data_IF_634406902273
#
_entry.id   IF_634406902273
#
_cell.length_a   1.000
_cell.length_b   1.000
_cell.length_c   1.000
_cell.angle_alpha   90.00
_cell.angle_beta   90.00
_cell.angle_gamma   90.00
#
_symmetry.space_group_name_H-M   'P 1'
#
loop_
_entity.id
_entity.type
_entity.pdbx_description
1 polymer ?
#
# COMPACT_ATOMS: atom_id res chain seq x y z
N UNK A 1 -9.66 0.97 -8.90
CA UNK A 1 -8.28 0.79 -9.26
C UNK A 1 -8.02 1.11 -10.91
N UNK A 2 -8.58 0.17 -11.90
CA UNK A 2 -8.29 0.58 -13.42
C UNK A 2 -8.29 1.60 -13.54
N UNK A 3 -9.61 2.87 -13.10
CA UNK A 3 -9.82 4.26 -13.68
C UNK A 3 -8.46 5.22 -13.19
N UNK A 4 -7.85 4.72 -12.26
CA UNK A 4 -6.75 5.78 -11.37
C UNK A 4 -5.62 4.98 -11.71
N UNK A 5 -5.40 4.10 -12.65
CA UNK A 5 -3.93 3.76 -13.45
C UNK A 5 -3.82 3.58 -14.73
N UNK A 6 -5.01 3.75 -14.94
CA UNK A 6 -5.15 4.01 -16.90
C UNK A 6 -4.32 4.74 -17.58
N UNK A 7 -4.68 6.39 -16.90
CA UNK A 7 -3.23 6.84 -17.28
C UNK A 7 -1.62 6.95 -17.33
N UNK A 8 -1.38 5.76 -16.33
CA UNK A 8 0.08 5.59 -15.70
C UNK A 8 0.19 4.01 -16.94
N UNK A 9 -0.62 3.59 -17.28
CA UNK A 9 -1.06 2.53 -18.42
C UNK A 9 0.25 1.36 -17.50
N UNK A 10 0.05 1.03 -16.54
CA UNK A 10 -0.28 -0.20 -15.63
C UNK A 10 -1.57 -0.90 -15.20
N UNK A 11 -1.26 -2.34 -16.02
CA UNK A 11 -2.50 -3.09 -15.80
C UNK A 11 -1.92 -4.17 -14.67
N UNK A 12 -0.97 -4.58 -14.07
CA UNK A 12 -0.63 -5.77 -13.89
C UNK A 12 -0.17 -4.68 -12.03
N UNK A 13 -1.27 -5.09 -11.09
CA UNK A 13 -1.52 -4.71 -9.80
C UNK A 13 -0.29 -5.22 -9.13
N UNK A 14 0.40 -6.50 -9.57
CA UNK A 14 1.57 -6.85 -8.68
C UNK A 14 3.16 -6.23 -8.71
N UNK A 15 3.10 -5.20 -9.93
CA UNK A 15 3.94 -4.07 -10.15
C UNK A 15 3.93 -2.91 -9.39
N UNK A 16 2.67 -2.72 -8.73
CA UNK A 16 2.59 -1.65 -7.59
C UNK A 16 2.89 -2.14 -6.03
N UNK A 17 3.61 -1.07 -5.33
CA UNK A 17 3.41 -0.94 -4.09
C UNK A 17 2.28 -0.51 -3.18
N UNK A 18 1.71 -1.11 -2.06
CA UNK A 18 0.80 -1.43 -1.71
C UNK A 18 0.22 -0.14 -0.24
N UNK A 19 -0.84 0.41 -0.18
CA UNK A 19 -1.01 0.35 1.29
C UNK A 19 -2.61 0.56 1.14
N UNK A 20 -3.27 -0.25 2.24
CA UNK A 20 -4.81 -0.64 2.06
C UNK A 20 -5.30 -0.18 4.20
N UNK A 21 -5.54 0.96 3.94
CA UNK A 21 -5.51 1.76 5.42
C UNK A 21 -7.06 1.24 5.75
N UNK A 22 -7.39 1.36 7.09
CA UNK A 22 -8.68 0.92 7.44
C UNK A 22 -9.48 -0.36 7.10
N UNK A 23 -8.44 -1.15 6.27
CA UNK A 23 -8.77 -2.54 6.34
C UNK A 23 -8.78 -3.41 7.43
N UNK A 24 -9.96 -3.78 7.77
CA UNK A 24 -9.84 -4.88 8.76
C UNK A 24 -8.80 -6.60 8.07
N UNK A 25 -8.40 -7.60 9.10
CA UNK A 25 -8.20 -8.67 8.39
C UNK A 25 -8.60 -9.06 7.32
N UNK A 26 -9.79 -9.72 7.51
CA UNK A 26 -10.66 -9.78 6.66
C UNK A 26 -10.68 -9.31 5.04
N UNK A 27 -10.44 -8.25 5.16
CA UNK A 27 -10.87 -7.08 4.18
C UNK A 27 -9.34 -6.78 3.23
N UNK A 28 -8.24 -7.00 3.63
CA UNK A 28 -7.21 -7.51 3.52
C UNK A 28 -7.03 -8.70 2.84
N UNK A 29 -7.55 -9.88 3.48
CA UNK A 29 -7.51 -11.16 2.81
C UNK A 29 -8.14 -11.00 1.04
N UNK A 30 -9.46 -10.43 1.87
CA UNK A 30 -10.69 -10.32 0.56
C UNK A 30 -9.80 -9.59 -0.89
N UNK A 31 -9.10 -8.46 -0.18
CA UNK A 31 -8.29 -7.51 -1.38
C UNK A 31 -7.77 -8.68 -2.03
N UNK A 32 -6.46 -9.42 -1.10
CA UNK A 32 -5.43 -10.35 -1.87
C UNK A 32 -6.24 -11.66 -2.82
N UNK A 33 -7.26 -11.85 -2.52
CA UNK A 33 -7.99 -12.70 -3.03
C UNK A 33 -8.49 -12.53 -4.70
N UNK A 34 -9.18 -11.26 -4.18
CA UNK A 34 -10.30 -10.68 -5.78
C UNK A 34 -9.18 -10.08 -6.77
N UNK A 35 -8.10 -9.93 -6.59
CA UNK A 35 -6.92 -9.04 -7.25
C UNK A 35 -5.90 -9.69 -8.02
N UNK A 36 -5.53 -11.18 -6.85
CA UNK A 36 -4.57 -12.17 -7.19
C UNK A 36 -2.88 -11.09 -7.05
N UNK A 37 -3.41 -10.74 -5.58
CA UNK A 37 -2.56 -9.75 -5.05
C UNK A 37 -1.53 -11.19 -4.45
N UNK A 38 -0.13 -10.93 -4.57
CA UNK A 38 0.68 -11.45 -4.05
C UNK A 38 0.71 -10.86 -2.21
N UNK A 39 0.53 -11.98 -1.21
CA UNK A 39 0.85 -11.84 -0.33
C UNK A 39 2.00 -10.77 0.42
N UNK A 40 2.67 -10.60 0.06
CA UNK A 40 4.32 -9.50 0.60
C UNK A 40 3.46 -7.94 0.31
N UNK A 41 2.62 -8.02 -1.00
CA UNK A 41 1.85 -6.64 -0.93
C UNK A 41 1.40 -5.71 0.08
N UNK A 42 0.64 -6.76 1.23
CA UNK A 42 -0.10 -6.05 1.99
C UNK A 42 0.73 -6.01 3.06
N UNK A 43 1.97 -6.33 3.36
CA UNK A 43 2.81 -6.74 4.48
C UNK A 43 2.61 -5.59 5.19
N UNK A 44 3.18 -4.18 4.91
CA UNK A 44 3.52 -3.19 5.86
C UNK A 44 2.11 -3.06 6.00
N UNK A 45 1.24 -2.92 5.74
CA UNK A 45 -0.30 -2.20 5.92
C UNK A 45 -0.79 -3.33 7.44
N UNK A 46 -0.51 -4.72 7.06
CA UNK A 46 -0.30 -6.16 8.35
C UNK A 46 0.35 -5.64 9.46
N UNK A 47 1.07 -5.12 9.14
CA UNK A 47 2.51 -5.21 10.25
C UNK A 47 2.15 -4.15 11.13
N UNK A 48 1.63 -3.04 10.60
CA UNK A 48 1.13 -1.72 11.12
C UNK A 48 -0.08 -2.17 11.82
N UNK A 49 -1.08 -2.65 11.55
CA UNK A 49 -2.54 -2.99 12.17
C UNK A 49 -2.00 -3.90 13.04
N UNK A 50 -0.91 -4.91 12.92
CA UNK A 50 -0.50 -5.62 14.07
C UNK A 50 0.03 -5.27 15.35
N UNK A 51 1.14 -4.08 14.83
CA UNK A 51 1.36 -3.23 15.86
C UNK A 51 0.18 -2.42 16.71
N UNK A 52 -0.40 -1.66 16.27
CA UNK A 52 -0.57 -0.63 16.20
C UNK A 52 -2.39 -0.39 16.52
N UNK A 53 -2.72 -1.34 15.81
CA UNK A 53 -4.42 -1.90 15.34
C UNK A 53 -5.06 -0.31 14.88
N UNK A 54 -6.17 -0.27 14.59
CA UNK A 54 -6.48 0.65 13.85
C UNK A 54 -6.96 2.19 14.52
N UNK A 55 -6.03 2.73 13.96
CA UNK A 55 -5.51 4.63 14.51
C UNK A 55 -6.14 5.49 13.85
N UNK A 56 -7.13 5.42 12.96
CA UNK A 56 -7.90 6.28 12.41
C UNK A 56 -7.53 6.64 11.58
N UNK A 57 -7.12 7.71 10.45
CA UNK A 57 -6.78 8.05 8.96
C UNK A 57 -5.33 8.75 9.58
N UNK A 58 -4.88 8.93 10.93
CA UNK A 58 -3.45 8.93 10.97
C UNK A 58 -2.58 7.26 10.79
N UNK A 59 -3.36 6.38 10.63
CA UNK A 59 -2.51 5.26 10.33
C UNK A 59 -2.19 5.12 8.83
N UNK A 60 -2.53 5.65 8.05
CA UNK A 60 -1.73 5.74 6.71
C UNK A 60 -0.42 6.72 6.65
N UNK A 61 -0.21 7.70 7.30
CA UNK A 61 1.21 8.28 7.67
C UNK A 61 2.20 7.25 8.44
N UNK A 62 1.99 6.35 9.69
CA UNK A 62 2.37 5.28 9.97
C UNK A 62 2.64 3.90 8.81
N UNK A 63 2.15 3.47 8.12
CA UNK A 63 2.18 2.71 6.87
C UNK A 63 3.22 3.01 5.96
N UNK A 64 3.30 4.65 5.50
CA UNK A 64 4.35 5.23 4.67
C UNK A 64 5.58 5.37 5.14
N UNK A 65 5.87 5.34 6.70
CA UNK A 65 7.12 5.39 7.70
C UNK A 65 7.39 4.29 7.43
N UNK A 66 6.34 3.61 7.98
CA UNK A 66 7.33 1.60 7.66
C UNK A 66 7.87 1.32 6.60
N UNK A 67 6.85 1.62 5.19
CA UNK A 67 7.45 1.05 4.06
C UNK A 67 8.74 1.71 4.10
N UNK A 68 8.90 3.10 3.89
CA UNK A 68 10.12 3.87 3.45
C UNK A 68 11.33 3.41 4.22
N UNK A 69 11.02 3.47 5.48
CA UNK A 69 12.05 2.97 6.56
C UNK A 69 12.38 1.61 6.43
N UNK A 70 11.37 0.35 6.02
CA UNK A 70 11.90 -0.94 5.73
C UNK A 70 12.83 -1.01 4.25
N UNK A 71 12.25 -0.09 3.35
CA UNK A 71 12.81 -0.18 1.90
C UNK A 71 14.43 0.05 1.93
N UNK A 72 15.07 1.14 3.13
CA UNK A 72 15.62 1.73 3.31
C UNK A 72 16.72 0.36 3.80
N UNK A 73 16.18 0.12 4.76
CA UNK A 73 16.90 -1.26 5.96
C UNK A 73 17.60 -2.73 5.35
N UNK A 74 15.96 -3.23 4.23
CA UNK A 74 16.33 -3.75 3.36
C UNK A 74 17.20 -3.61 1.53
N UNK A 75 17.74 -2.11 1.96
CA UNK A 75 18.51 -1.76 0.45
C UNK A 75 17.92 -2.05 -0.59
N UNK A 76 16.43 -1.49 -0.46
CA UNK A 76 15.81 -1.30 -2.26
C UNK A 76 16.18 -0.09 -2.68
N UNK A 77 15.68 -0.37 -4.23
CA UNK A 77 15.94 0.80 -4.94
C UNK A 77 14.95 2.03 -4.75
N UNK A 78 14.01 1.97 -4.14
CA UNK A 78 12.99 3.33 -4.06
C UNK A 78 12.75 3.46 -2.52
N UNK A 79 11.69 4.01 -2.37
CA UNK A 79 10.70 4.21 -0.96
C UNK A 79 9.76 3.44 -1.22
N UNK A 80 9.32 3.12 -2.29
CA UNK A 80 8.33 1.94 -2.57
C UNK A 80 8.90 0.83 -2.42
N UNK A 81 9.35 0.18 -1.42
CA UNK A 81 10.25 -1.01 -1.65
C UNK A 81 10.31 -1.26 -3.24
N UNK A 82 11.47 -1.00 -3.72
CA UNK A 82 12.09 -0.71 -5.25
C UNK A 82 11.14 -0.61 -6.41
N UNK A 83 9.78 -0.45 -6.01
CA UNK A 83 9.05 -0.26 -7.11
C UNK A 83 8.44 1.50 -7.65
N UNK A 84 8.54 2.13 -8.99
CA UNK A 84 8.36 2.81 -9.00
C UNK A 84 7.03 3.65 -8.56
N UNK A 85 5.76 3.12 -8.62
CA UNK A 85 4.20 3.28 -8.76
C UNK A 85 3.63 2.12 -7.24
N UNK A 86 3.32 2.96 -6.65
CA UNK A 86 1.87 2.55 -5.91
C UNK A 86 0.56 2.98 -5.75
N UNK A 87 -0.07 2.21 -4.80
CA UNK A 87 -1.60 2.78 -4.92
C UNK A 87 -1.69 2.98 -3.27
N UNK A 88 -2.54 3.33 -3.09
CA UNK A 88 -3.09 3.75 -0.80
C UNK A 88 -4.46 3.64 -1.53
N UNK A 89 -5.37 2.81 -0.31
CA UNK A 89 -6.71 2.68 -0.36
C UNK A 89 -7.00 3.43 1.32
N UNK A 90 -7.92 4.03 1.20
CA UNK A 90 -8.43 4.75 2.51
C UNK A 90 -10.04 4.17 3.03
N UNK A 91 -10.29 3.23 3.44
CA UNK A 91 -12.00 2.85 3.80
C UNK A 91 -12.70 3.76 5.13
N UNK A 92 -13.62 4.50 4.63
CA UNK A 92 -14.35 5.19 5.62
C UNK A 92 -15.76 5.18 5.45
N UNK A 93 -16.62 5.41 6.47
CA UNK A 93 -17.91 5.33 6.40
C UNK A 93 -18.64 5.85 5.87
N UNK A 94 -20.05 4.91 5.44
CA UNK A 94 -21.06 5.12 4.72
C UNK A 94 -20.93 4.06 3.78
N UNK A 95 -20.12 3.76 2.51
CA UNK A 95 -18.85 2.76 2.27
C UNK A 95 -17.84 4.12 1.16
N UNK A 96 -17.09 5.02 1.59
CA UNK A 96 -15.91 5.81 1.35
C UNK A 96 -14.67 4.78 0.89
N UNK A 97 -13.87 4.90 -0.49
CA UNK A 97 -13.21 4.74 -0.84
C UNK A 97 -12.06 5.81 -1.22
N UNK A 98 -10.81 5.85 -0.07
CA UNK A 98 -10.06 6.77 -1.31
C UNK A 98 -9.17 6.53 -2.15
N UNK A 99 -8.57 6.67 -3.24
CA UNK A 99 -7.34 6.08 -4.13
C UNK A 99 -6.53 7.37 -3.98
N UNK A 100 -5.13 7.17 -3.80
CA UNK A 100 -4.38 7.58 -3.90
C UNK A 100 -3.85 6.98 -4.83
N UNK A 101 -2.84 7.74 -5.68
CA UNK A 101 -1.65 6.97 -6.96
C UNK A 101 -0.58 7.73 -6.35
N UNK A 102 0.56 7.32 -5.92
CA UNK A 102 1.80 7.52 -5.13
C UNK A 102 3.24 7.25 -6.29
N UNK A 103 4.19 7.96 -6.23
CA UNK A 103 5.17 7.60 -7.36
C UNK A 103 6.35 7.70 -6.41
N UNK A 104 7.28 6.76 -5.81
CA UNK A 104 8.27 6.00 -5.09
C UNK A 104 9.56 7.36 -5.32
N UNK A 105 10.70 7.11 -4.39
CA UNK A 105 12.31 8.20 -4.62
C UNK A 105 12.83 7.26 -4.57
N UNK A 106 13.99 7.51 -5.34
CA UNK A 106 14.95 6.61 -5.43
C UNK A 106 15.64 6.44 -4.30
N UNK A 107 16.31 5.84 -3.81
CA UNK A 107 17.09 5.68 -2.46
C UNK A 107 18.18 5.60 -3.03
N UNK A 108 19.30 6.51 -2.92
CA UNK A 108 21.19 6.42 -2.58
C UNK A 108 21.23 5.58 -1.85
N UNK A 109 21.81 4.29 -2.57
CA UNK A 109 22.03 3.24 -1.62
C UNK A 109 23.98 3.35 -1.81
#
# INVERSE_FOLDING_TARGET
LVKAMTPIGTTDWNSLFWIAHNAGPKVLDQIEVEIGLERQKLEVTRHVLSEYGHMGGVGVVFMLDEMRKRSLVERKATTGRGLDWGVMFGFGPGLTIETMVLHSVPLET
#
